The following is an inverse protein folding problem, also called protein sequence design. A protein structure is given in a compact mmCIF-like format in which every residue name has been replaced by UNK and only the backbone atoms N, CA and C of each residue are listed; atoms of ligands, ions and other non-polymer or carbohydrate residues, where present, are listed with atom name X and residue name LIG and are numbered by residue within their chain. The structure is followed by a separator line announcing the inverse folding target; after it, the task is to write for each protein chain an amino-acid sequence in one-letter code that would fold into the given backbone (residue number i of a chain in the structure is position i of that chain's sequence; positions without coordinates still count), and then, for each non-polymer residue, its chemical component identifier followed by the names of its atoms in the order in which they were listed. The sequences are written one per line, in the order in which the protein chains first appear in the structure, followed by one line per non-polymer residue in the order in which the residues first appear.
data_IF_011746921201
#
_entry.id   IF_011746921201
#
_cell.length_a   1.000
_cell.length_b   1.000
_cell.length_c   1.000
_cell.angle_alpha   90.00
_cell.angle_beta   90.00
_cell.angle_gamma   90.00
#
_symmetry.space_group_name_H-M   'P 1'
#
loop_
_entity.id
_entity.type
_entity.pdbx_description
1 polymer ?
#
# COMPACT_ATOMS: atom_id res chain seq x y z
N UNK A 1 -70.89 0.98 -18.45
CA UNK A 1 -70.19 1.60 -19.54
C UNK A 1 -68.81 2.45 -18.90
N UNK A 2 -67.48 1.77 -18.48
CA UNK A 2 -66.54 2.16 -16.85
C UNK A 2 -65.01 2.06 -18.47
N UNK A 3 -64.94 3.77 -18.34
CA UNK A 3 -64.02 4.32 -18.85
C UNK A 3 -62.67 4.49 -18.50
N UNK A 4 -61.45 3.70 -17.90
CA UNK A 4 -60.61 3.61 -17.53
C UNK A 4 -59.65 3.86 -18.42
N UNK A 5 -59.21 5.19 -18.63
CA UNK A 5 -58.54 5.52 -19.71
C UNK A 5 -57.09 6.07 -19.35
N UNK A 6 -56.01 5.07 -18.83
CA UNK A 6 -54.72 5.46 -19.23
C UNK A 6 -53.95 6.21 -18.62
N UNK A 7 -53.85 6.25 -16.81
CA UNK A 7 -53.09 7.21 -16.33
C UNK A 7 -51.17 6.49 -16.12
N UNK A 8 -50.77 6.19 -17.91
CA UNK A 8 -49.69 5.66 -18.17
C UNK A 8 -49.13 6.58 -19.40
N UNK A 9 -49.30 7.35 -19.51
CA UNK A 9 -48.83 8.91 -20.55
C UNK A 9 -48.34 9.47 -19.44
N UNK A 10 -48.27 9.88 -18.12
CA UNK A 10 -47.52 10.75 -17.52
C UNK A 10 -45.79 10.81 -16.99
N UNK A 11 -45.79 9.32 -16.93
CA UNK A 11 -44.54 8.89 -16.31
C UNK A 11 -43.18 8.91 -16.88
N UNK A 12 -43.51 9.13 -18.57
CA UNK A 12 -42.23 8.97 -19.69
C UNK A 12 -41.50 9.53 -19.60
N UNK A 13 -41.93 11.66 -19.30
CA UNK A 13 -40.98 12.47 -19.33
C UNK A 13 -39.92 12.27 -18.31
N UNK A 14 -40.73 12.36 -17.15
CA UNK A 14 -39.91 12.17 -15.83
C UNK A 14 -38.65 11.02 -15.65
N UNK A 15 -39.24 9.62 -16.33
CA UNK A 15 -37.81 9.14 -15.66
C UNK A 15 -36.74 9.58 -17.08
N UNK A 16 -36.71 10.10 -18.32
CA UNK A 16 -35.80 10.33 -19.52
C UNK A 16 -34.86 11.60 -18.38
N UNK A 17 -36.23 12.79 -18.15
CA UNK A 17 -34.70 13.67 -17.33
C UNK A 17 -34.28 13.36 -16.23
N UNK A 18 -35.04 11.96 -15.51
CA UNK A 18 -33.87 11.77 -14.27
C UNK A 18 -32.74 10.99 -14.97
N UNK A 19 -32.46 10.30 -16.34
CA UNK A 19 -31.35 9.23 -16.70
C UNK A 19 -30.59 10.89 -17.31
N UNK A 20 -31.12 11.79 -18.02
CA UNK A 20 -30.43 13.27 -18.55
C UNK A 20 -29.87 13.82 -17.03
N UNK A 21 -30.28 13.64 -15.63
CA UNK A 21 -29.95 14.31 -14.90
C UNK A 21 -28.72 13.47 -14.35
N UNK A 22 -28.88 12.22 -14.26
CA UNK A 22 -27.21 11.09 -13.95
C UNK A 22 -26.61 11.35 -14.98
N UNK A 23 -26.99 11.77 -16.08
CA UNK A 23 -25.70 11.74 -16.94
C UNK A 23 -24.86 13.02 -17.06
N UNK A 24 -25.73 14.12 -16.64
CA UNK A 24 -25.41 15.25 -16.48
C UNK A 24 -24.83 15.42 -15.42
N UNK A 25 -24.71 15.51 -14.39
CA UNK A 25 -24.18 14.97 -12.82
C UNK A 25 -23.49 14.23 -13.27
N UNK A 26 -22.86 13.15 -13.88
CA UNK A 26 -21.68 12.53 -14.56
C UNK A 26 -20.63 13.51 -15.57
N UNK A 27 -21.26 14.74 -16.32
CA UNK A 27 -20.71 15.00 -17.07
C UNK A 27 -20.15 17.03 -16.37
N UNK A 28 -20.58 17.20 -15.08
CA UNK A 28 -20.35 18.44 -14.16
C UNK A 28 -19.66 18.59 -13.50
N UNK A 29 -19.43 17.60 -12.95
CA UNK A 29 -19.09 17.02 -11.47
C UNK A 29 -17.13 17.34 -11.79
N UNK A 30 -17.00 18.19 -11.86
CA UNK A 30 -15.28 18.85 -11.55
C UNK A 30 -15.37 18.47 -9.59
N UNK A 31 -15.29 17.04 -9.46
CA UNK A 31 -15.41 17.21 -7.76
C UNK A 31 -14.04 15.69 -7.73
N UNK A 32 -13.14 16.17 -7.35
CA UNK A 32 -12.29 14.93 -7.05
C UNK A 32 -13.10 13.64 -6.33
N UNK A 33 -13.82 12.83 -7.62
CA UNK A 33 -14.32 11.37 -7.25
C UNK A 33 -13.30 10.48 -6.59
N UNK A 34 -13.37 11.01 -5.28
CA UNK A 34 -11.64 10.42 -4.89
C UNK A 34 -11.80 9.79 -3.43
N UNK A 35 -13.65 9.48 -2.80
CA UNK A 35 -13.93 8.75 -1.80
C UNK A 35 -15.22 7.79 -1.32
N UNK A 36 -15.43 7.50 -2.63
CA UNK A 36 -17.04 7.16 -2.62
C UNK A 36 -17.19 5.14 -2.38
N UNK A 37 -15.71 3.98 -2.72
CA UNK A 37 -15.92 2.81 -2.56
C UNK A 37 -14.71 2.52 -2.48
N UNK A 38 -13.42 3.00 -1.01
CA UNK A 38 -12.40 2.09 -0.70
C UNK A 38 -12.97 1.00 0.43
N UNK A 39 -13.33 -0.22 -0.75
CA UNK A 39 -13.90 -0.63 0.34
C UNK A 39 -12.35 -1.98 0.47
N UNK A 40 -11.85 -2.02 1.86
CA UNK A 40 -11.27 -2.66 2.23
C UNK A 40 -9.66 -1.67 2.18
N UNK A 41 -8.77 -1.47 3.08
CA UNK A 41 -7.79 -0.34 3.01
C UNK A 41 -6.66 -0.49 4.05
N UNK A 42 -5.52 -0.04 4.43
CA UNK A 42 -4.99 0.29 5.28
C UNK A 42 -4.61 2.03 6.51
N UNK A 43 -4.32 2.02 6.93
CA UNK A 43 -3.71 3.60 7.98
C UNK A 43 -2.25 3.15 8.57
N UNK A 44 -1.57 3.95 8.42
CA UNK A 44 -0.89 3.96 9.19
C UNK A 44 -0.99 3.82 11.05
N UNK A 45 -0.77 2.77 11.50
CA UNK A 45 -1.12 3.09 12.81
C UNK A 45 0.07 3.51 13.98
N UNK A 46 1.00 2.73 13.61
CA UNK A 46 2.74 3.49 14.02
C UNK A 46 3.89 3.40 13.48
N UNK A 47 5.32 3.82 13.63
CA UNK A 47 6.18 4.06 13.26
C UNK A 47 7.03 4.04 14.07
N UNK A 48 7.85 2.49 14.12
CA UNK A 48 8.62 2.49 14.82
C UNK A 48 10.09 2.31 14.23
N UNK A 49 11.34 3.16 14.48
CA UNK A 49 13.05 3.02 14.05
C UNK A 49 13.99 3.19 15.00
N UNK A 50 14.70 2.93 14.67
CA UNK A 50 16.24 2.65 15.06
C UNK A 50 16.71 4.18 15.08
N UNK A 51 17.50 4.39 15.87
CA UNK A 51 18.06 6.16 16.10
C UNK A 51 19.24 5.93 14.63
N UNK A 52 19.67 4.46 14.01
CA UNK A 52 20.38 5.06 12.56
C UNK A 52 20.00 4.76 11.66
N UNK A 53 18.56 4.35 11.62
CA UNK A 53 17.54 4.50 10.46
C UNK A 53 16.33 4.92 10.40
N UNK A 54 15.66 6.14 9.66
CA UNK A 54 14.54 6.99 10.32
C UNK A 54 14.09 6.72 8.81
N UNK A 55 12.77 6.86 8.88
CA UNK A 55 11.42 6.79 7.87
C UNK A 55 11.10 8.30 8.20
N UNK A 56 10.87 8.98 7.16
CA UNK A 56 10.54 10.55 6.77
C UNK A 56 9.32 10.80 5.91
N UNK A 57 9.25 9.70 4.93
CA UNK A 57 7.89 10.01 4.13
C UNK A 57 7.68 8.62 3.55
N UNK A 58 6.43 8.40 3.55
CA UNK A 58 5.93 7.24 3.01
C UNK A 58 4.69 7.72 1.88
N UNK A 59 5.01 6.89 0.62
CA UNK A 59 4.22 7.41 -0.87
C UNK A 59 3.32 6.41 -1.30
N UNK A 60 2.39 6.40 -1.99
CA UNK A 60 2.03 5.77 -3.20
C UNK A 60 2.62 6.17 -4.35
N UNK A 61 2.79 5.15 -5.06
CA UNK A 61 3.76 4.74 -6.60
C UNK A 61 3.44 6.49 -7.55
N UNK A 62 2.33 6.77 -7.59
CA UNK A 62 1.92 8.70 -7.74
C UNK A 62 2.73 9.70 -7.19
N UNK A 63 3.34 9.30 -5.83
CA UNK A 63 3.55 10.19 -5.10
C UNK A 63 3.11 10.92 -4.50
N UNK A 64 1.70 10.17 -3.63
CA UNK A 64 0.60 11.08 -2.75
C UNK A 64 1.66 10.25 -1.45
N UNK A 65 1.90 11.61 -0.64
CA UNK A 65 2.38 11.01 0.79
C UNK A 65 1.17 10.58 1.53
N UNK A 66 1.98 9.33 2.72
CA UNK A 66 0.73 8.45 3.60
C UNK A 66 1.20 9.48 4.23
N UNK A 67 0.39 9.85 5.97
CA UNK A 67 0.71 9.66 7.06
C UNK A 67 -0.21 9.11 7.98
N UNK A 68 0.12 9.24 9.10
CA UNK A 68 -0.92 8.25 10.06
C UNK A 68 -2.31 8.17 9.82
N UNK A 69 -2.47 9.60 9.80
CA UNK A 69 -4.59 9.59 9.66
C UNK A 69 -4.74 9.33 8.39
N UNK A 70 -4.07 8.76 6.81
CA UNK A 70 -4.29 8.88 5.28
C UNK A 70 -4.71 6.92 5.87
N UNK A 71 -5.85 7.13 4.50
CA UNK A 71 -6.37 5.45 3.79
C UNK A 71 -6.10 5.95 2.74
N UNK A 72 -4.91 4.24 2.69
CA UNK A 72 -4.72 3.77 1.43
C UNK A 72 -5.72 2.55 1.34
N UNK A 73 -5.64 2.23 -0.65
CA UNK A 73 -6.07 0.82 -0.75
C UNK A 73 -5.00 -0.31 -1.10
N UNK A 74 -4.78 -0.91 -0.41
CA UNK A 74 -4.05 -2.43 -0.86
C UNK A 74 -5.05 -2.99 -2.31
N UNK A 75 -6.06 -2.78 -2.73
CA UNK A 75 -7.05 -3.38 -3.88
C UNK A 75 -6.70 -3.07 -5.13
N UNK A 76 -5.59 -2.18 -5.40
CA UNK A 76 -5.13 -1.37 -6.21
C UNK A 76 -3.96 -1.59 -6.53
N UNK A 77 -3.57 -2.36 -5.61
CA UNK A 77 -2.22 -2.92 -5.66
C UNK A 77 -1.20 -1.83 -5.92
N UNK A 78 -1.34 -0.90 -5.63
CA UNK A 78 -0.34 0.40 -5.81
C UNK A 78 0.36 0.10 -5.03
N UNK A 79 1.65 -0.14 -5.03
CA UNK A 79 3.17 -0.38 -4.62
C UNK A 79 3.23 1.18 -3.85
N UNK A 80 3.96 0.87 -2.79
CA UNK A 80 4.13 1.88 -1.73
C UNK A 80 5.76 2.28 -2.24
N UNK A 81 6.26 3.65 -1.82
CA UNK A 81 7.72 3.62 -1.81
C UNK A 81 7.85 4.49 -0.38
N UNK A 82 8.89 4.33 0.10
CA UNK A 82 9.10 5.03 1.69
C UNK A 82 10.84 5.21 1.10
N UNK A 83 11.22 6.53 1.94
CA UNK A 83 12.35 6.84 1.92
C UNK A 83 12.50 7.59 3.56
N UNK A 84 14.18 8.06 3.75
CA UNK A 84 14.43 8.49 5.02
C UNK A 84 16.22 9.02 5.22
N UNK A 85 16.24 9.08 6.42
CA UNK A 85 17.99 9.54 6.50
C UNK A 85 18.42 8.06 7.37
N UNK A 86 19.77 8.11 7.11
CA UNK A 86 20.65 6.65 7.54
C UNK A 86 21.78 6.64 8.32
N UNK A 87 22.12 6.61 9.31
CA UNK A 87 23.70 6.37 9.65
C UNK A 87 24.21 5.22 9.06
N UNK A 88 23.59 3.73 8.70
CA UNK A 88 24.14 2.87 8.08
C UNK A 88 25.16 2.71 7.26
N UNK A 89 25.74 1.97 7.37
CA UNK A 89 27.02 1.91 5.68
C UNK A 89 26.39 2.05 4.57
N UNK A 90 26.73 2.44 3.33
CA UNK A 90 26.22 2.65 2.26
C UNK A 90 26.36 1.25 1.44
N UNK A 91 27.71 0.18 1.94
CA UNK A 91 27.58 -1.10 1.63
C UNK A 91 26.71 -2.05 2.55
N UNK A 92 25.85 -1.29 3.38
CA UNK A 92 25.13 -2.26 3.97
C UNK A 92 23.75 -3.57 3.24
N UNK A 93 23.74 -4.19 3.32
CA UNK A 93 22.16 -5.03 2.80
C UNK A 93 21.74 -4.52 3.27
N UNK A 94 20.32 -4.02 3.12
CA UNK A 94 18.80 -3.70 3.69
C UNK A 94 17.68 -4.02 2.28
N UNK A 95 16.95 -4.81 2.99
CA UNK A 95 15.93 -5.23 2.84
C UNK A 95 14.34 -5.26 3.06
N UNK A 96 13.43 -5.35 2.38
CA UNK A 96 11.74 -4.50 2.81
C UNK A 96 11.27 -6.08 2.43
N UNK A 97 11.03 -6.50 3.94
CA UNK A 97 10.13 -6.96 4.40
C UNK A 97 8.21 -7.04 4.83
N UNK A 98 7.74 -7.73 4.26
CA UNK A 98 6.06 -7.48 5.24
C UNK A 98 5.76 -8.97 5.96
N UNK A 99 5.32 -8.46 6.94
CA UNK A 99 4.32 -9.14 8.15
C UNK A 99 3.21 -9.85 8.13
N UNK A 100 2.50 -10.61 8.01
CA UNK A 100 1.05 -11.05 7.84
C UNK A 100 0.61 -10.96 9.32
N UNK A 101 -0.62 -11.20 9.28
CA UNK A 101 -1.08 -11.53 10.50
C UNK A 101 -1.45 -12.56 11.53
N UNK A 102 -0.30 -13.75 10.88
CA UNK A 102 -0.16 -14.89 10.79
C UNK A 102 1.39 -15.48 11.65
N UNK A 103 2.64 -14.38 11.32
CA UNK A 103 3.31 -14.38 11.39
C UNK A 103 4.10 -14.73 10.10
N UNK A 104 4.01 -15.23 8.79
CA UNK A 104 4.63 -15.23 7.54
C UNK A 104 5.20 -14.31 6.79
N UNK A 105 6.12 -14.11 6.43
CA UNK A 105 7.38 -12.88 5.62
C UNK A 105 7.33 -13.02 4.22
N UNK A 106 7.00 -12.09 4.04
CA UNK A 106 7.41 -11.70 2.47
C UNK A 106 8.13 -10.47 1.58
N UNK A 107 8.77 -11.06 1.01
CA UNK A 107 10.31 -10.51 0.64
C UNK A 107 9.94 -9.19 -0.56
N UNK A 108 9.97 -8.36 -0.60
CA UNK A 108 9.84 -6.83 -1.21
C UNK A 108 11.39 -6.64 -1.62
N UNK A 109 11.41 -6.58 -3.47
CA UNK A 109 12.04 -6.41 -4.02
C UNK A 109 11.90 -5.25 -5.26
N UNK A 110 13.11 -4.47 -5.47
CA UNK A 110 14.93 -4.26 -5.35
C UNK A 110 14.90 -4.33 -3.30
N UNK A 111 15.93 -4.47 -3.24
CA UNK A 111 16.28 -4.07 -1.69
C UNK A 111 16.69 -2.43 -1.64
N UNK A 112 16.28 -2.09 -0.30
CA UNK A 112 16.85 -0.61 -0.28
C UNK A 112 17.94 -0.23 -0.48
N UNK A 113 18.35 1.02 -1.27
CA UNK A 113 18.98 2.01 -1.81
C UNK A 113 19.44 2.88 -0.62
N UNK A 114 20.86 2.45 -0.67
CA UNK A 114 21.45 3.97 0.07
C UNK A 114 22.35 4.24 -0.19
N UNK A 115 22.34 5.87 0.07
CA UNK A 115 23.57 6.83 -1.11
C UNK A 115 23.44 7.99 0.54
N UNK A 116 24.34 8.46 0.61
CA UNK A 116 25.11 9.74 1.43
C UNK A 116 24.60 9.95 2.36
N UNK A 117 23.81 9.01 3.40
CA UNK A 117 23.29 9.51 4.88
C UNK A 117 21.84 9.16 3.99
N UNK A 118 21.31 8.95 3.08
CA UNK A 118 19.80 8.84 2.88
C UNK A 118 19.42 7.23 2.22
N UNK A 119 18.73 6.64 2.31
CA UNK A 119 17.81 5.64 1.45
C UNK A 119 15.95 5.65 1.07
N UNK A 120 16.30 5.21 0.50
CA UNK A 120 15.34 4.65 -0.57
C UNK A 120 14.51 2.87 -0.64
N UNK A 121 13.28 2.66 -0.64
CA UNK A 121 12.79 1.77 -0.76
C UNK A 121 11.66 1.83 -1.87
N UNK A 122 11.21 0.71 -2.45
CA UNK A 122 10.01 1.19 -3.73
C UNK A 122 9.54 -0.59 -4.30
N UNK A 123 8.58 -0.08 -4.63
CA UNK A 123 7.67 -1.60 -4.67
C UNK A 123 7.15 -2.22 -3.63
N UNK A 124 7.02 -1.70 -2.52
CA UNK A 124 6.33 -2.44 -1.48
C UNK A 124 4.89 -2.62 -1.47
N UNK A 125 4.70 -4.15 -1.42
CA UNK A 125 2.99 -4.34 -1.90
C UNK A 125 2.55 -4.67 -0.35
N UNK A 126 1.85 -4.37 0.33
CA UNK A 126 1.43 -4.80 1.60
C UNK A 126 -0.35 -5.22 1.22
N UNK A 127 -0.34 -6.54 0.88
CA UNK A 127 -1.86 -7.13 0.50
C UNK A 127 -3.04 -7.11 1.30
N UNK A 128 -3.72 -7.89 1.04
CA UNK A 128 -4.35 -8.40 2.06
C UNK A 128 -3.69 -8.98 3.04
N UNK A 129 -4.20 -9.09 4.46
CA UNK A 129 -3.60 -9.70 5.97
C UNK A 129 -2.18 -9.06 6.21
N UNK A 130 -1.34 -8.14 5.48
CA UNK A 130 -0.08 -7.61 5.69
C UNK A 130 -0.42 -6.85 6.85
N UNK A 131 0.17 -6.83 8.49
CA UNK A 131 0.13 -5.69 9.93
C UNK A 131 1.44 -5.15 9.37
N UNK A 132 2.78 -5.66 9.07
CA UNK A 132 3.92 -4.77 9.08
C UNK A 132 4.41 -4.88 7.50
N UNK A 133 5.43 -3.75 7.73
CA UNK A 133 6.46 -3.16 6.70
C UNK A 133 7.91 -3.32 7.54
N UNK A 134 8.78 -4.11 7.32
CA UNK A 134 9.98 -3.70 8.07
C UNK A 134 10.65 -3.63 7.21
N UNK A 135 11.79 -3.05 7.53
CA UNK A 135 12.99 -3.15 6.84
C UNK A 135 14.55 -3.30 8.07
N UNK A 136 14.59 -4.38 7.37
CA UNK A 136 15.83 -5.01 8.02
C UNK A 136 17.19 -5.12 7.71
N UNK A 137 18.12 -5.05 8.38
CA UNK A 137 19.53 -5.40 7.75
C UNK A 137 19.90 -6.76 8.02
N UNK A 138 20.69 -7.00 6.78
CA UNK A 138 21.24 -8.41 6.81
C UNK A 138 22.83 -8.66 6.86
N UNK A 139 23.54 -9.70 7.13
CA UNK A 139 24.78 -9.86 6.39
C UNK A 139 25.02 -10.17 5.16
N UNK A 140 26.14 -10.61 4.64
CA UNK A 140 26.28 -11.38 2.95
C UNK A 140 25.50 -12.71 3.03
N UNK A 141 25.73 -13.66 3.73
CA UNK A 141 24.69 -15.38 3.76
C UNK A 141 23.13 -14.71 4.19
N UNK A 142 22.98 -13.71 4.79
CA UNK A 142 21.38 -13.67 4.91
C UNK A 142 21.23 -12.67 3.17
N UNK A 143 21.66 -11.87 3.06
CA UNK A 143 21.71 -11.41 1.57
C UNK A 143 21.80 -12.29 0.86
N UNK A 144 22.51 -13.25 0.32
CA UNK A 144 22.54 -14.28 -0.53
C UNK A 144 21.47 -15.21 -0.24
N UNK A 145 20.24 -15.36 0.59
CA UNK A 145 19.45 -16.42 0.79
C UNK A 145 18.36 -15.32 0.16
N UNK A 146 18.19 -14.31 0.28
CA UNK A 146 17.40 -13.37 -0.63
C UNK A 146 17.54 -12.51 -1.45
N UNK A 147 18.70 -13.02 -1.87
CA UNK A 147 19.40 -12.95 -3.04
C UNK A 147 18.69 -13.96 -4.70
N UNK A 148 18.77 -14.97 -3.64
CA UNK A 148 18.62 -16.65 -3.92
C UNK A 148 16.72 -16.70 -4.36
N UNK A 149 16.09 -16.37 -3.51
CA UNK A 149 14.51 -15.85 -2.86
C UNK A 149 14.05 -15.08 -4.55
N UNK A 150 14.93 -14.08 -4.85
CA UNK A 150 14.84 -13.30 -6.16
C UNK A 150 15.16 -13.89 -7.22
N UNK A 151 15.65 -14.64 -7.53
CA UNK A 151 16.36 -15.04 -8.71
C UNK A 151 15.47 -16.43 -8.90
N UNK A 152 14.85 -17.12 -7.90
CA UNK A 152 14.13 -18.39 -8.33
C UNK A 152 12.75 -17.87 -8.15
N UNK A 153 12.48 -16.39 -8.09
CA UNK A 153 10.73 -16.27 -8.17
C UNK A 153 10.13 -16.35 -6.59
N UNK A 154 10.54 -16.93 -5.81
CA UNK A 154 10.13 -16.99 -4.69
C UNK A 154 9.46 -15.74 -3.77
N UNK A 155 8.82 -15.64 -4.49
CA UNK A 155 7.47 -14.49 -3.72
C UNK A 155 6.84 -14.82 -2.44
N UNK A 156 6.41 -15.58 -2.47
CA UNK A 156 5.48 -16.78 -1.45
C UNK A 156 5.95 -16.52 -0.19
N UNK A 157 5.04 -16.69 0.90
CA UNK A 157 5.15 -16.31 2.38
C UNK A 157 6.81 -17.49 2.84
N UNK A 158 7.30 -17.11 3.79
CA UNK A 158 8.48 -18.13 4.33
C UNK A 158 8.47 -17.67 5.49
N UNK A 159 8.25 -18.79 6.55
CA UNK A 159 8.51 -18.80 7.98
C UNK A 159 8.95 -18.42 8.54
N UNK A 160 10.64 -17.76 8.44
CA UNK A 160 11.81 -17.39 9.31
C UNK A 160 12.33 -16.56 8.61
N UNK A 161 12.95 -15.30 8.92
CA UNK A 161 14.11 -14.15 8.48
C UNK A 161 15.21 -15.20 8.54
N UNK A 162 16.60 -14.86 7.70
CA UNK A 162 18.08 -15.36 7.69
C UNK A 162 18.15 -14.74 9.01
N UNK A 163 19.36 -16.07 9.58
CA UNK A 163 20.02 -15.62 10.87
C UNK A 163 20.73 -13.82 11.02
N UNK A 164 20.97 -13.29 11.64
CA UNK A 164 21.30 -12.28 12.23
C UNK A 164 20.60 -11.16 11.99
N UNK A 165 19.73 -11.36 11.56
CA UNK A 165 18.68 -10.21 10.86
C UNK A 165 18.86 -9.31 11.67
N UNK A 166 18.27 -7.74 11.54
CA UNK A 166 18.29 -6.82 12.64
C UNK A 166 17.40 -5.83 12.10
N UNK A 167 16.15 -5.95 12.82
CA UNK A 167 14.94 -4.95 12.31
C UNK A 167 15.76 -3.46 12.59
N UNK A 168 15.48 -2.65 11.68
CA UNK A 168 15.78 -1.05 11.59
C UNK A 168 14.82 -0.42 11.49
N UNK A 169 13.58 -0.78 11.23
CA UNK A 169 12.54 0.35 11.25
C UNK A 169 10.90 -0.60 11.27
N UNK A 170 10.01 -0.37 11.65
CA UNK A 170 8.80 -1.17 11.34
C UNK A 170 7.54 -0.28 11.41
N UNK A 171 6.48 -0.33 10.21
CA UNK A 171 5.41 0.93 9.96
C UNK A 171 4.64 -0.59 10.32
N UNK A 172 3.87 -0.37 11.30
CA UNK A 172 2.52 -1.37 12.02
C UNK A 172 1.31 -0.59 11.19
N UNK A 173 0.91 -1.45 10.71
CA UNK A 173 -0.33 -1.05 9.48
C UNK A 173 -2.06 -1.49 10.27
N UNK A 174 -2.63 -0.95 10.52
CA UNK A 174 -4.06 -1.23 10.64
C UNK A 174 -5.31 -1.21 9.49
N UNK A 175 -5.32 -2.94 9.08
CA UNK A 175 -6.36 -2.65 8.32
C UNK A 175 -8.27 -2.02 8.73
N UNK A 176 -8.85 -1.28 7.59
CA UNK A 176 -9.79 -0.75 7.56
C UNK A 176 -10.73 -1.56 6.77
N UNK A 177 -12.22 -1.89 7.54
CA UNK A 177 -13.01 -2.19 6.60
C UNK A 177 -13.80 -1.43 5.78
#
# INVERSE_FOLDING_TARGET
MNNKKSKLSLFLPYFVIFIFILFFANLFVGWPINSVLVFGGYKIKKIDFSKDFAIEDIYTNFGRRIGQSDRFSYKIQTPLKAQGTTSVADSTYIWTVLKDIRGGYYLQNPPAETKNGYWYSRNIRPQHDIREIIWVKVNKKGNEVFIQKVRNSMWGEFGALPDSTIELSVVVLQSIL
#
